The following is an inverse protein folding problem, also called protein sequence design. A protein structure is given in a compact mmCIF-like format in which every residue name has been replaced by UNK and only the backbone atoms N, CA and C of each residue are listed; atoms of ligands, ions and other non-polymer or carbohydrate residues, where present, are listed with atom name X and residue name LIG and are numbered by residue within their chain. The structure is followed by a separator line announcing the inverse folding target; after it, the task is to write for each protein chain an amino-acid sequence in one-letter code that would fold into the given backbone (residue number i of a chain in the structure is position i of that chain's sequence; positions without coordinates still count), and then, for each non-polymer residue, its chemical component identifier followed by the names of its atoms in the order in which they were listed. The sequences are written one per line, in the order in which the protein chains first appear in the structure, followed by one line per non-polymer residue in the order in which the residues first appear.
data_IF_589593464055
#
_entry.id   IF_589593464055
#
_cell.length_a   1.000
_cell.length_b   1.000
_cell.length_c   1.000
_cell.angle_alpha   90.00
_cell.angle_beta   90.00
_cell.angle_gamma   90.00
#
_symmetry.space_group_name_H-M   'P 1'
#
loop_
_entity.id
_entity.type
_entity.pdbx_description
1 polymer ?
#
# COMPACT_ATOMS: atom_id res chain seq x y z
N UNK A 1 55.57 19.53 -16.85
CA UNK A 1 54.22 19.91 -16.45
C UNK A 1 52.81 18.54 -16.74
N UNK A 2 52.55 17.90 -15.68
CA UNK A 2 52.41 16.56 -16.49
C UNK A 2 50.23 17.05 -16.68
N UNK A 3 49.51 16.66 -18.03
CA UNK A 3 47.99 17.00 -17.70
C UNK A 3 46.90 16.37 -16.54
N UNK A 4 46.05 16.96 -16.30
CA UNK A 4 45.54 16.80 -14.94
C UNK A 4 44.73 14.97 -15.95
N UNK A 5 44.05 14.58 -14.62
CA UNK A 5 43.58 13.38 -15.27
C UNK A 5 42.60 13.33 -15.66
N UNK A 6 41.59 12.54 -16.51
CA UNK A 6 40.49 12.49 -17.37
C UNK A 6 39.34 12.52 -16.52
N UNK A 7 38.26 13.33 -16.57
CA UNK A 7 37.17 12.98 -15.40
C UNK A 7 36.20 11.53 -15.93
N UNK A 8 35.67 11.05 -15.25
CA UNK A 8 34.92 9.71 -14.67
C UNK A 8 33.87 9.70 -15.98
N UNK A 9 33.86 8.34 -16.91
CA UNK A 9 32.83 8.02 -17.79
C UNK A 9 31.51 8.70 -17.17
N UNK A 10 30.39 9.19 -17.76
CA UNK A 10 29.06 9.52 -17.44
C UNK A 10 28.20 8.08 -16.96
N UNK A 11 27.56 8.17 -16.16
CA UNK A 11 27.03 7.05 -15.43
C UNK A 11 26.08 6.41 -16.61
N UNK A 12 26.22 4.84 -17.26
CA UNK A 12 25.77 4.47 -17.81
C UNK A 12 23.82 4.19 -17.75
N UNK A 13 23.48 4.98 -18.53
CA UNK A 13 22.17 5.65 -19.02
C UNK A 13 21.64 3.76 -19.20
N UNK A 14 20.99 3.19 -18.15
CA UNK A 14 20.18 1.86 -18.17
C UNK A 14 19.05 1.96 -19.53
N UNK A 15 19.28 1.45 -20.71
CA UNK A 15 18.32 1.39 -21.61
C UNK A 15 17.49 0.50 -21.17
N UNK A 16 16.52 0.41 -20.45
CA UNK A 16 15.19 -0.89 -20.34
C UNK A 16 15.53 -1.11 -21.62
N UNK A 17 15.42 -2.87 -21.55
CA UNK A 17 15.08 -3.56 -22.30
C UNK A 17 13.80 -3.82 -22.97
N UNK A 18 13.08 -3.75 -23.69
CA UNK A 18 11.64 -3.58 -24.16
C UNK A 18 11.61 -5.28 -23.96
N UNK A 19 11.12 -5.55 -23.19
CA UNK A 19 10.35 -6.87 -22.96
C UNK A 19 9.32 -7.27 -22.05
N UNK A 20 7.84 -7.42 -23.11
CA UNK A 20 6.66 -8.05 -22.45
C UNK A 20 5.86 -6.94 -21.44
N UNK A 21 5.01 -7.08 -22.32
CA UNK A 21 3.25 -6.55 -21.53
C UNK A 21 3.15 -6.92 -20.39
N UNK A 22 3.37 -6.74 -18.94
CA UNK A 22 2.66 -7.54 -18.05
C UNK A 22 1.78 -6.15 -17.26
N UNK A 23 0.66 -6.94 -17.73
CA UNK A 23 -0.29 -6.60 -16.60
C UNK A 23 -0.35 -6.77 -15.31
N UNK A 24 0.01 -6.02 -14.99
CA UNK A 24 0.41 -5.74 -13.05
C UNK A 24 -0.49 -4.82 -12.07
N UNK A 25 -1.94 -5.44 -11.88
CA UNK A 25 -2.13 -4.60 -10.75
C UNK A 25 -2.91 -5.90 -9.76
N UNK A 26 -1.68 -5.65 -8.72
CA UNK A 26 -1.65 -6.24 -7.57
C UNK A 26 -0.35 -7.31 -6.80
N UNK A 27 0.17 -6.79 -5.57
CA UNK A 27 0.89 -7.73 -5.19
C UNK A 27 1.06 -9.20 -5.17
N UNK A 28 1.95 -9.83 -6.23
CA UNK A 28 2.40 -11.45 -6.06
C UNK A 28 1.87 -12.04 -5.07
N UNK A 29 1.31 -12.94 -4.70
CA UNK A 29 1.04 -13.30 -3.61
C UNK A 29 2.42 -14.45 -3.02
N UNK A 30 3.10 -13.96 -1.73
CA UNK A 30 4.57 -14.69 -1.91
C UNK A 30 4.56 -16.09 -2.06
N UNK A 31 5.91 -15.93 -2.26
CA UNK A 31 5.95 -17.80 -3.08
C UNK A 31 6.61 -18.52 -1.83
N UNK A 32 6.46 -18.56 -0.68
CA UNK A 32 6.44 -19.63 0.24
C UNK A 32 5.47 -20.47 0.23
N UNK A 33 5.29 -21.44 1.06
CA UNK A 33 4.26 -22.38 1.40
C UNK A 33 3.68 -22.00 3.12
N UNK A 34 2.93 -20.59 2.35
CA UNK A 34 1.67 -20.19 3.39
C UNK A 34 0.05 -20.74 2.69
N UNK A 35 -0.24 -22.13 3.49
CA UNK A 35 -1.37 -22.33 3.11
C UNK A 35 -2.45 -20.84 2.75
N UNK A 36 -3.18 -20.78 1.96
CA UNK A 36 -3.72 -19.31 1.68
C UNK A 36 -5.02 -19.52 2.80
N UNK A 37 -4.47 -18.58 3.62
CA UNK A 37 -4.85 -18.36 4.85
C UNK A 37 -6.51 -17.54 4.57
N UNK A 38 -7.36 -18.84 4.72
CA UNK A 38 -8.86 -18.02 3.86
C UNK A 38 -9.10 -16.93 4.35
N UNK A 39 -9.98 -16.16 3.67
CA UNK A 39 -10.79 -14.85 4.11
C UNK A 39 -11.32 -15.00 5.14
N UNK A 40 -11.93 -16.07 5.90
CA UNK A 40 -11.67 -15.62 7.21
C UNK A 40 -10.89 -15.38 8.35
N UNK A 41 -9.65 -15.97 7.75
CA UNK A 41 -8.44 -15.18 9.26
C UNK A 41 -8.61 -13.90 8.99
N UNK A 42 -8.33 -13.25 7.80
CA UNK A 42 -8.25 -12.42 7.80
C UNK A 42 -9.69 -11.43 8.34
N UNK A 43 -11.04 -11.70 8.52
CA UNK A 43 -12.43 -11.25 9.55
C UNK A 43 -11.81 -12.17 10.90
N UNK A 44 -10.87 -13.25 11.14
CA UNK A 44 -10.88 -13.27 12.67
C UNK A 44 -9.90 -12.21 13.17
N UNK A 45 -8.59 -11.73 12.35
CA UNK A 45 -8.05 -10.69 13.76
C UNK A 45 -8.82 -9.40 13.75
N UNK A 46 -9.74 -9.22 12.76
CA UNK A 46 -10.57 -8.26 13.19
C UNK A 46 -11.01 -7.76 13.93
N UNK A 47 -11.75 -9.60 14.22
CA UNK A 47 -13.43 -10.23 15.46
C UNK A 47 -12.18 -10.03 16.56
N UNK A 48 -10.91 -10.32 16.33
CA UNK A 48 -10.13 -10.25 18.19
C UNK A 48 -10.23 -9.07 18.93
N UNK A 49 -10.47 -7.88 17.38
CA UNK A 49 -10.08 -6.77 18.27
C UNK A 49 -11.78 -5.77 18.56
N UNK A 50 -12.70 -7.07 17.89
CA UNK A 50 -14.00 -6.51 18.71
C UNK A 50 -14.94 -7.73 18.83
N UNK A 51 -14.94 -8.24 19.99
CA UNK A 51 -16.12 -9.27 20.34
C UNK A 51 -17.43 -9.00 19.49
N UNK A 52 -17.73 -8.53 18.33
CA UNK A 52 -18.52 -8.39 17.37
C UNK A 52 -19.37 -9.42 17.35
N UNK A 53 -20.58 -9.14 18.32
CA UNK A 53 -22.06 -9.89 18.00
C UNK A 53 -22.32 -9.73 16.82
N UNK A 54 -22.67 -10.28 16.10
CA UNK A 54 -23.56 -10.74 14.60
C UNK A 54 -24.88 -9.13 14.52
N UNK A 55 -24.51 -8.79 14.27
CA UNK A 55 -25.48 -7.71 14.04
C UNK A 55 -25.09 -6.02 14.17
N UNK A 56 -23.81 -5.96 14.96
CA UNK A 56 -23.35 -4.72 14.96
C UNK A 56 -22.46 -3.66 14.10
N UNK A 57 -23.11 -2.39 13.68
CA UNK A 57 -22.71 -1.37 12.29
C UNK A 57 -21.30 -1.43 12.40
N UNK A 58 -21.14 -1.45 11.09
CA UNK A 58 -19.62 -0.85 11.08
C UNK A 58 -18.96 0.83 11.73
N UNK A 59 -17.90 0.94 12.42
CA UNK A 59 -17.51 1.32 12.82
C UNK A 59 -16.46 2.11 12.61
N UNK A 60 -16.31 3.06 12.16
CA UNK A 60 -15.69 4.31 11.05
C UNK A 60 -14.43 4.18 11.73
N UNK A 61 -13.47 4.12 11.42
CA UNK A 61 -12.15 4.18 11.67
C UNK A 61 -10.94 4.84 10.94
N UNK A 62 -9.81 5.08 11.01
CA UNK A 62 -8.78 5.79 10.03
C UNK A 62 -8.38 4.77 9.72
N UNK A 63 -7.72 5.13 8.60
CA UNK A 63 -6.69 3.74 8.19
C UNK A 63 -5.52 4.83 7.57
N UNK A 64 -4.14 4.70 7.41
CA UNK A 64 -3.03 5.12 7.55
C UNK A 64 -2.35 4.34 6.01
N UNK A 65 -2.12 5.15 4.96
CA UNK A 65 -1.44 4.89 3.66
C UNK A 65 0.17 5.32 3.22
N UNK A 66 0.88 4.51 2.93
CA UNK A 66 2.84 4.78 3.04
C UNK A 66 3.09 4.37 1.64
N UNK A 67 1.77 4.07 0.81
CA UNK A 67 2.48 3.53 -0.30
C UNK A 67 1.29 3.96 -1.77
N UNK A 68 1.06 3.14 -2.44
CA UNK A 68 -0.14 3.47 -3.24
C UNK A 68 -1.47 3.95 -3.35
N UNK A 69 -1.76 3.61 -2.43
CA UNK A 69 -3.17 4.20 -1.60
C UNK A 69 -2.72 5.48 -1.07
N UNK A 70 -1.48 6.11 -0.91
CA UNK A 70 -1.33 7.79 -0.60
C UNK A 70 -1.75 8.56 -1.87
N UNK A 71 -2.13 7.96 -2.77
CA UNK A 71 -2.59 8.75 -4.53
C UNK A 71 -4.43 8.36 -4.49
N UNK A 72 -4.77 9.84 -4.15
CA UNK A 72 -6.30 10.08 -4.11
C UNK A 72 -7.29 9.16 -5.16
N UNK A 73 -6.60 8.84 -6.87
CA UNK A 73 -7.32 8.78 -7.72
C UNK A 73 -7.17 6.75 -7.67
N UNK A 74 -5.96 6.91 -7.06
CA UNK A 74 -5.96 5.25 -6.99
C UNK A 74 -7.10 4.51 -5.45
N UNK A 75 -6.75 5.36 -4.91
CA UNK A 75 -7.80 5.05 -3.47
C UNK A 75 -9.42 5.15 -4.35
N UNK A 76 -10.08 6.38 -4.84
CA UNK A 76 -11.10 6.54 -5.40
C UNK A 76 -11.51 5.06 -7.00
N UNK A 77 -10.17 4.88 -7.47
CA UNK A 77 -10.39 3.79 -8.19
C UNK A 77 -10.68 2.28 -7.18
N UNK A 78 -9.69 1.90 -6.37
CA UNK A 78 -10.07 0.90 -5.47
C UNK A 78 -11.62 0.63 -4.90
N UNK A 79 -11.59 1.79 -4.54
CA UNK A 79 -12.50 1.73 -3.31
C UNK A 79 -14.18 2.11 -4.22
N UNK A 80 -14.13 2.34 -5.36
CA UNK A 80 -15.05 2.86 -6.22
C UNK A 80 -15.62 3.72 -6.01
N UNK A 81 -15.27 4.54 -5.27
CA UNK A 81 -15.62 6.03 -4.68
C UNK A 81 -16.39 6.82 -5.81
N UNK A 82 -17.43 7.59 -5.72
CA UNK A 82 -18.40 8.34 -6.64
C UNK A 82 -17.18 9.79 -7.04
N UNK A 83 -16.88 10.01 -5.68
CA UNK A 83 -16.11 11.21 -5.75
C UNK A 83 -14.57 10.90 -5.39
N UNK A 84 -13.52 11.87 -5.83
CA UNK A 84 -12.24 12.13 -5.43
C UNK A 84 -11.85 12.25 -3.80
N UNK A 85 -11.56 11.46 -2.95
CA UNK A 85 -11.29 11.25 -1.54
C UNK A 85 -10.29 12.22 -0.97
N UNK A 86 -10.36 13.59 -0.35
CA UNK A 86 -10.03 14.37 0.39
C UNK A 86 -8.92 13.22 1.31
N UNK A 87 -7.70 12.89 1.28
CA UNK A 87 -6.87 12.08 2.54
C UNK A 87 -5.94 13.71 3.20
N UNK A 88 -5.53 13.39 4.54
CA UNK A 88 -4.73 14.66 5.12
C UNK A 88 -3.20 13.48 5.67
N UNK A 89 -2.64 14.62 4.95
CA UNK A 89 -0.60 14.57 5.53
C UNK A 89 -0.50 14.22 6.86
N UNK A 90 -0.19 12.41 7.27
CA UNK A 90 0.18 12.40 8.88
C UNK A 90 1.61 11.43 8.70
N UNK A 91 2.27 11.60 9.59
CA UNK A 91 3.21 10.77 10.35
C UNK A 91 3.11 9.68 11.12
N UNK A 92 3.49 8.50 11.39
CA UNK A 92 3.40 7.54 11.95
C UNK A 92 5.01 7.02 12.59
N UNK A 93 5.13 6.69 14.01
CA UNK A 93 6.11 6.44 14.39
C UNK A 93 6.08 4.94 14.69
N UNK A 94 7.47 4.42 14.90
CA UNK A 94 7.31 2.70 15.44
C UNK A 94 7.71 1.63 14.03
N UNK A 95 7.95 2.25 13.13
CA UNK A 95 7.71 1.48 11.74
C UNK A 95 9.41 2.03 10.41
N UNK A 96 9.48 1.21 10.12
CA UNK A 96 10.66 1.46 9.47
C UNK A 96 9.72 0.61 7.94
N UNK A 97 10.34 1.72 6.75
CA UNK A 97 9.66 1.00 5.41
C UNK A 97 10.73 0.15 5.06
N UNK A 98 10.73 -1.21 4.37
CA UNK A 98 11.26 -2.44 3.16
C UNK A 98 10.57 -2.19 2.10
N UNK A 99 11.23 -2.58 0.68
CA UNK A 99 10.58 -2.78 -0.07
C UNK A 99 10.66 -4.31 -0.67
N UNK A 100 9.09 -4.96 -0.67
CA UNK A 100 9.02 -5.92 -1.54
C UNK A 100 8.69 -5.64 -3.03
N UNK A 101 9.43 -6.29 -3.66
CA UNK A 101 9.97 -5.54 -5.03
C UNK A 101 9.42 -3.98 -5.64
N UNK A 102 8.10 -3.23 -6.02
CA UNK A 102 7.66 -2.12 -5.74
C UNK A 102 7.15 -1.86 -4.87
N UNK A 103 6.68 -2.52 -3.81
CA UNK A 103 5.53 -2.52 -3.05
C UNK A 103 6.25 -1.84 -1.50
N UNK A 104 5.77 -1.17 -1.01
CA UNK A 104 6.32 -0.77 0.53
C UNK A 104 5.92 -1.89 1.67
N UNK A 105 6.53 -1.95 2.58
CA UNK A 105 6.59 -2.95 3.57
C UNK A 105 6.57 -2.17 4.94
N UNK A 106 5.62 -1.77 5.77
CA UNK A 106 6.13 -1.29 7.14
C UNK A 106 6.48 -2.50 7.95
N UNK A 107 7.63 -2.25 8.07
CA UNK A 107 8.38 -3.08 9.24
C UNK A 107 8.91 -2.37 10.82
N UNK A 108 8.32 -3.26 11.82
CA UNK A 108 8.38 -2.47 13.32
C UNK A 108 9.80 -2.17 13.45
N UNK A 109 10.23 -0.95 14.12
CA UNK A 109 11.36 0.08 14.26
C UNK A 109 11.44 0.63 15.95
N UNK A 110 11.70 0.73 17.03
CA UNK A 110 11.87 1.85 17.60
C UNK A 110 11.93 3.18 17.30
N UNK A 111 12.92 3.79 16.96
CA UNK A 111 13.52 5.08 16.22
C UNK A 111 12.80 5.51 14.91
N UNK A 112 11.73 4.14 14.22
CA UNK A 112 11.53 4.48 13.07
C UNK A 112 10.41 5.30 12.85
N UNK A 113 9.95 6.55 11.86
CA UNK A 113 9.22 6.59 11.87
C UNK A 113 8.89 7.39 9.83
N UNK A 114 7.45 7.17 9.11
CA UNK A 114 6.89 7.05 7.88
C UNK A 114 5.89 7.89 7.95
N UNK A 115 6.31 8.89 6.53
CA UNK A 115 5.17 9.75 6.47
C UNK A 115 4.29 9.42 5.46
N UNK A 116 3.16 9.34 5.41
CA UNK A 116 2.31 8.92 4.51
C UNK A 116 0.76 10.09 4.81
N UNK A 117 -0.28 9.46 4.41
CA UNK A 117 -1.32 9.99 4.50
C UNK A 117 -2.51 9.34 5.27
N UNK A 118 -3.81 10.31 5.78
CA UNK A 118 -4.86 9.13 6.46
C UNK A 118 -6.47 9.40 5.79
N UNK A 119 -7.02 8.63 5.69
CA UNK A 119 -8.66 8.80 5.10
C UNK A 119 -9.32 7.65 6.31
N UNK A 120 -10.60 8.80 6.30
CA UNK A 120 -11.72 8.32 7.04
C UNK A 120 -12.75 6.46 6.39
N UNK A 121 -12.37 5.48 6.80
CA UNK A 121 -13.35 4.46 6.24
C UNK A 121 -14.34 4.39 6.97
N UNK A 122 -15.67 4.96 6.10
CA UNK A 122 -16.76 4.87 6.48
C UNK A 122 -17.80 3.74 6.69
N UNK A 123 -17.36 2.40 5.60
CA UNK A 123 -17.98 1.12 5.18
C UNK A 123 -17.49 0.08 5.06
N UNK A 124 -17.68 -0.71 5.87
CA UNK A 124 -17.14 -2.08 6.09
C UNK A 124 -17.00 -2.61 4.08
N UNK A 125 -17.82 -2.20 3.30
CA UNK A 125 -17.50 -2.69 1.94
C UNK A 125 -16.22 -1.71 1.49
N UNK A 126 -16.29 -0.96 1.77
CA UNK A 126 -14.75 0.11 1.55
C UNK A 126 -13.59 -0.63 2.55
N UNK A 127 -13.32 -1.13 3.57
CA UNK A 127 -12.46 -1.63 4.31
C UNK A 127 -12.44 -2.69 3.63
N UNK A 128 -13.59 -4.04 3.27
CA UNK A 128 -12.49 -5.25 2.30
C UNK A 128 -12.17 -5.35 0.92
N UNK A 129 -12.33 -3.57 0.45
CA UNK A 129 -11.84 -3.35 -0.94
C UNK A 129 -10.21 -3.18 -0.78
N UNK A 130 -10.00 -2.53 0.14
CA UNK A 130 -8.80 -1.79 0.63
C UNK A 130 -7.81 -3.33 1.25
N UNK A 131 -8.49 -4.11 1.84
CA UNK A 131 -8.19 -5.45 2.18
C UNK A 131 -7.78 -6.67 0.98
N UNK A 132 -8.81 -6.52 0.42
CA UNK A 132 -8.75 -7.43 -1.16
C UNK A 132 -7.60 -6.77 -2.00
N UNK A 133 -7.45 -5.61 -2.32
CA UNK A 133 -6.30 -4.84 -2.55
C UNK A 133 -4.58 -5.16 -2.64
N UNK A 134 -4.35 -5.05 -0.77
CA UNK A 134 -3.32 -5.29 -0.52
C UNK A 134 -2.66 -6.92 -0.14
N UNK A 135 -3.88 -7.35 0.05
CA UNK A 135 -4.14 -9.27 -0.05
C UNK A 135 -3.28 -9.94 0.76
N UNK A 136 -3.10 -10.94 1.13
CA UNK A 136 -2.45 -11.36 2.22
C UNK A 136 -1.18 -11.44 2.24
N UNK A 137 0.09 -10.60 1.75
CA UNK A 137 1.14 -9.77 1.99
C UNK A 137 1.24 -9.36 3.32
N UNK A 138 -0.20 -8.33 3.21
CA UNK A 138 -0.39 -7.59 4.62
C UNK A 138 -1.21 -7.92 5.38
N UNK A 139 -0.54 -7.62 6.74
CA UNK A 139 -2.28 -7.76 8.42
C UNK A 139 -2.52 -6.33 8.36
N UNK A 140 -3.11 -6.18 9.13
CA UNK A 140 -4.01 -5.02 9.83
C UNK A 140 -3.98 -4.48 10.72
N UNK A 141 -2.73 -3.60 11.19
CA UNK A 141 -2.02 -3.79 12.95
C UNK A 141 -2.85 -2.35 13.14
N UNK A 142 -3.02 -1.96 14.48
CA UNK A 142 -3.49 -1.08 15.29
C UNK A 142 -2.16 0.17 14.87
N UNK A 143 -2.60 1.36 15.21
CA UNK A 143 -1.36 2.21 15.14
C UNK A 143 -1.66 3.86 15.94
N UNK A 144 -0.79 4.54 15.95
CA UNK A 144 -1.16 6.13 16.19
C UNK A 144 -0.27 7.01 15.03
N UNK A 145 -1.26 7.97 14.53
CA UNK A 145 -0.89 8.79 13.08
C UNK A 145 -1.00 9.88 13.73
N UNK A 146 0.13 11.06 13.55
CA UNK A 146 0.11 12.08 13.78
C UNK A 146 0.00 13.36 12.45
N UNK A 147 -1.14 13.70 12.83
CA UNK A 147 -1.31 14.58 11.43
C UNK A 147 -0.67 16.34 11.23
N UNK A 148 -0.51 16.75 10.22
CA UNK A 148 0.27 17.62 10.07
C UNK A 148 0.03 19.34 10.72
N UNK A 149 -1.18 19.08 11.35
CA UNK A 149 -1.54 20.11 12.46
C UNK A 149 -1.09 19.11 14.47
N UNK A 150 -0.34 18.14 14.24
CA UNK A 150 -0.22 17.82 15.07
C UNK A 150 -1.41 17.26 16.24
N UNK A 151 -2.62 16.94 15.91
CA UNK A 151 -3.05 16.19 16.29
C UNK A 151 -3.36 14.58 15.83
N UNK A 152 -3.70 13.71 16.98
CA UNK A 152 -3.14 12.71 17.33
C UNK A 152 -4.36 10.99 17.08
N UNK A 153 -3.95 10.41 16.35
CA UNK A 153 -5.39 9.77 15.37
C UNK A 153 -4.75 8.72 16.09
N UNK A 154 -5.58 8.17 17.17
CA UNK A 154 -5.27 6.75 18.05
C UNK A 154 -6.17 5.62 18.04
N UNK A 155 -7.22 5.95 17.19
CA UNK A 155 -7.65 4.52 16.77
C UNK A 155 -7.50 4.69 15.00
N UNK A 156 -6.38 4.79 14.64
CA UNK A 156 -5.92 4.40 13.47
C UNK A 156 -5.34 2.97 13.10
N UNK A 157 -5.12 2.60 12.02
CA UNK A 157 -4.98 1.11 11.15
C UNK A 157 -3.64 1.11 10.08
N UNK A 158 -2.86 0.12 9.93
CA UNK A 158 -1.61 0.50 8.79
C UNK A 158 -2.13 -0.87 8.40
N UNK A 159 -1.46 -1.11 7.34
CA UNK A 159 -1.12 -2.66 6.24
C UNK A 159 0.16 -2.13 6.77
N UNK A 160 0.55 -3.77 7.50
CA UNK A 160 1.92 -4.43 7.93
C UNK A 160 2.34 -5.19 7.00
N UNK A 161 3.97 -5.21 6.91
CA UNK A 161 4.29 -6.79 6.59
C UNK A 161 3.84 -7.69 6.85
N UNK A 162 3.25 -8.84 6.44
CA UNK A 162 2.84 -9.95 6.93
C UNK A 162 3.39 -11.19 7.16
N UNK A 163 4.52 -10.94 6.48
CA UNK A 163 6.22 -12.30 6.97
C UNK A 163 6.77 -11.31 7.71
N UNK A 164 8.14 -12.38 7.74
CA UNK A 164 9.32 -12.06 8.58
C UNK A 164 9.74 -10.50 8.39
N UNK A 165 10.04 -9.62 9.32
CA UNK A 165 10.40 -8.40 9.12
C UNK A 165 12.06 -8.69 8.23
N UNK A 166 12.10 -9.82 8.74
CA UNK A 166 14.24 -10.15 8.01
C UNK A 166 13.92 -10.91 6.84
N UNK A 167 12.56 -11.34 6.15
CA UNK A 167 13.16 -12.45 4.84
C UNK A 167 13.81 -11.66 4.20
N UNK A 168 14.24 -12.37 3.51
CA UNK A 168 15.30 -11.94 2.31
C UNK A 168 14.09 -11.62 0.71
N UNK A 169 13.16 -11.75 1.11
CA UNK A 169 12.07 -11.11 -0.46
C UNK A 169 12.09 -9.43 -0.05
N UNK A 170 12.77 -9.23 1.11
CA UNK A 170 12.39 -7.84 1.77
C UNK A 170 14.44 -7.22 1.36
N UNK A 171 14.21 -5.72 0.63
CA UNK A 171 15.02 -5.31 0.36
C UNK A 171 14.96 -3.80 1.09
N UNK A 172 16.34 -3.16 1.13
CA UNK A 172 16.06 -2.13 1.91
C UNK A 172 15.97 -1.23 0.43
N UNK A 173 14.97 0.43 0.97
CA UNK A 173 14.87 1.20 -0.21
C UNK A 173 13.69 1.83 0.68
N UNK A 174 13.17 2.92 -0.38
CA UNK A 174 11.60 3.99 0.01
C UNK A 174 10.95 3.82 -1.37
N UNK A 175 9.63 3.99 -1.14
CA UNK A 175 9.08 4.37 -2.02
C UNK A 175 8.98 5.52 -2.59
N UNK A 176 8.76 5.50 -3.85
CA UNK A 176 8.83 6.94 -4.99
C UNK A 176 7.51 6.69 -5.46
N UNK A 177 6.54 7.81 -4.65
CA UNK A 177 5.36 8.04 -4.89
C UNK A 177 5.12 8.15 -6.44
N UNK A 178 5.90 9.29 -6.74
CA UNK A 178 6.10 10.02 -7.98
C UNK A 178 6.20 9.14 -9.09
N UNK A 179 7.33 8.27 -8.99
CA UNK A 179 7.56 6.54 -9.94
C UNK A 179 6.46 5.53 -9.86
N UNK A 180 5.55 5.63 -8.86
CA UNK A 180 4.55 4.97 -8.90
C UNK A 180 3.26 5.51 -9.61
N UNK A 181 2.92 6.58 -9.65
CA UNK A 181 1.90 7.37 -10.54
C UNK A 181 2.34 7.24 -11.69
N UNK A 182 3.74 7.84 -12.31
CA UNK A 182 3.98 7.65 -13.30
C UNK A 182 4.21 6.43 -14.14
N UNK A 183 4.18 5.18 -13.63
CA UNK A 183 4.26 3.73 -14.38
C UNK A 183 3.54 3.32 -14.12
N UNK A 184 3.05 3.01 -12.51
CA UNK A 184 2.13 1.95 -12.24
C UNK A 184 0.58 2.59 -12.12
N UNK A 185 0.22 3.52 -11.80
CA UNK A 185 -1.44 4.16 -11.58
C UNK A 185 -1.88 4.30 -12.63
N UNK A 186 -1.59 4.03 -13.54
CA UNK A 186 -2.62 3.82 -15.09
C UNK A 186 -3.06 2.42 -15.03
N UNK A 187 -2.35 1.18 -14.68
CA UNK A 187 -3.22 -0.11 -14.60
C UNK A 187 -4.11 -0.35 -13.84
N UNK A 188 -3.76 0.59 -12.60
CA UNK A 188 -5.27 0.97 -11.38
C UNK A 188 -6.04 1.64 -12.23
N UNK A 189 -5.91 2.51 -12.32
CA UNK A 189 -7.40 3.98 -12.54
C UNK A 189 -7.96 3.40 -13.71
N UNK A 190 -7.17 2.77 -15.07
CA UNK A 190 -7.81 2.98 -16.02
C UNK A 190 -9.07 1.55 -16.11
N UNK A 191 -10.22 2.15 -15.89
CA UNK A 191 -11.34 2.08 -16.26
C UNK A 191 -11.69 0.88 -17.13
N UNK A 192 -12.09 -0.37 -16.64
CA UNK A 192 -12.04 -1.73 -17.95
C UNK A 192 -13.31 -0.90 -18.55
N UNK A 193 -13.44 -0.31 -19.90
CA UNK A 193 -14.55 0.20 -20.53
C UNK A 193 -14.90 -1.42 -20.60
N UNK A 194 -16.76 -1.23 -20.62
CA UNK A 194 -17.31 -1.99 -20.72
C UNK A 194 -16.90 -2.69 -22.30
N UNK A 195 -16.94 -4.08 -22.55
CA UNK A 195 -16.69 -4.57 -23.46
C UNK A 195 -18.45 -4.63 -24.33
N UNK A 196 -18.33 -3.89 -25.47
CA UNK A 196 -19.71 -4.15 -26.02
C UNK A 196 -20.36 -5.47 -26.59
N UNK A 197 -21.41 -5.35 -25.98
CA UNK A 197 -21.95 -7.05 -26.49
C UNK A 197 -22.36 -6.73 -27.45
N UNK A 198 -22.25 -7.42 -28.14
CA UNK A 198 -22.30 -7.25 -29.91
C UNK A 198 -24.00 -8.36 -29.63
N UNK A 199 -24.57 -7.10 -29.82
CA UNK A 199 -26.14 -7.66 -30.50
C UNK A 199 -25.78 -8.85 -31.58
N UNK A 200 -26.34 -9.88 -31.63
CA UNK A 200 -26.52 -11.14 -32.29
C UNK A 200 -27.94 -10.50 -33.01
#
# INVERSE_FOLDING_TARGET
MSPPPAPPPPPRRFRPSRSASTVHPRPPVPSGTFEPIGKSQYCHFLKDTKVSMPGEPFQPLHMFFYGSLMDPEVLQAILDLPELPTTRSATMSGFNIKMWGIYPALIPSHSGSVTGTVWMVTSETHFDRLAAYETTAYRCDECEAVLEGGEVLKNCRAFCWAGEPDSKELEDGSFDLERYQKYFKPSVTRRRSPVPIATV
#
